data_IF_717616136051
#
_entry.id   IF_717616136051
#
_cell.length_a   1.000
_cell.length_b   1.000
_cell.length_c   1.000
_cell.angle_alpha   90.00
_cell.angle_beta   90.00
_cell.angle_gamma   90.00
#
_symmetry.space_group_name_H-M   'P 1'
#
loop_
_entity.id
_entity.type
_entity.pdbx_description
1 polymer ?
#
# COMPACT_ATOMS: atom_id res chain seq x y z
N UNK A 1 12.93 4.56 -78.60
CA UNK A 1 13.43 4.54 -77.25
C UNK A 1 13.12 4.08 -76.53
N UNK A 2 11.91 3.04 -76.27
CA UNK A 2 12.88 1.81 -76.11
C UNK A 2 12.81 1.31 -74.53
N UNK A 3 12.18 1.00 -73.97
CA UNK A 3 11.58 -0.95 -74.44
C UNK A 3 10.41 -0.91 -73.48
N UNK A 4 9.16 -1.43 -73.21
CA UNK A 4 8.56 -2.73 -73.60
C UNK A 4 8.11 -2.60 -72.04
N UNK A 5 6.65 -2.56 -72.39
CA UNK A 5 5.57 -3.78 -72.78
C UNK A 5 5.43 -4.63 -71.52
N UNK A 6 3.78 -5.34 -71.06
CA UNK A 6 2.89 -5.69 -71.45
C UNK A 6 2.27 -5.95 -70.10
N UNK A 7 0.92 -5.04 -70.11
CA UNK A 7 -0.76 -5.95 -70.06
C UNK A 7 -1.06 -7.29 -69.98
N UNK A 8 -1.79 -7.30 -68.95
CA UNK A 8 -3.53 -7.23 -68.76
C UNK A 8 -4.23 -7.70 -67.65
N UNK A 9 -4.83 -7.40 -67.61
CA UNK A 9 -6.51 -6.79 -66.58
C UNK A 9 -7.20 -8.20 -67.70
N UNK A 10 -8.71 -8.25 -67.36
CA UNK A 10 -9.91 -7.92 -66.80
C UNK A 10 -10.46 -8.87 -66.28
N UNK A 11 -11.72 -7.97 -65.37
CA UNK A 11 -13.27 -7.98 -65.10
C UNK A 11 -13.73 -9.06 -64.02
N UNK A 12 -14.66 -9.25 -63.98
CA UNK A 12 -16.31 -8.30 -63.57
C UNK A 12 -17.23 -8.12 -62.49
N UNK A 13 -17.65 -6.72 -61.97
CA UNK A 13 -18.70 -6.46 -61.15
C UNK A 13 -19.64 -7.38 -61.32
N UNK A 14 -21.19 -7.34 -60.85
CA UNK A 14 -21.60 -6.16 -59.90
C UNK A 14 -22.44 -6.59 -58.82
N UNK A 15 -22.99 -5.61 -57.80
CA UNK A 15 -24.11 -5.71 -56.76
C UNK A 15 -24.94 -7.20 -56.86
N UNK A 16 -25.55 -7.14 -55.96
CA UNK A 16 -27.13 -7.16 -55.60
C UNK A 16 -27.50 -7.25 -54.07
N UNK A 17 -28.17 -6.70 -52.98
CA UNK A 17 -28.96 -6.86 -51.75
C UNK A 17 -29.39 -8.20 -51.64
N UNK A 18 -29.73 -8.20 -49.84
CA UNK A 18 -30.65 -8.82 -49.23
C UNK A 18 -30.65 -9.66 -48.42
N UNK A 19 -31.10 -8.97 -46.96
CA UNK A 19 -31.51 -9.88 -45.91
C UNK A 19 -31.54 -10.85 -45.25
N UNK A 20 -31.25 -11.03 -44.44
CA UNK A 20 -31.83 -11.70 -43.34
C UNK A 20 -31.81 -13.27 -43.45
N UNK A 21 -31.78 -14.54 -42.30
CA UNK A 21 -32.10 -15.33 -41.57
C UNK A 21 -31.39 -16.88 -42.51
N UNK A 22 -30.65 -17.69 -41.94
CA UNK A 22 -31.57 -19.00 -41.48
C UNK A 22 -30.07 -19.39 -40.40
N UNK A 23 -30.34 -20.49 -39.85
CA UNK A 23 -30.45 -21.39 -38.65
C UNK A 23 -29.69 -22.51 -39.30
N UNK A 24 -28.41 -23.04 -38.24
CA UNK A 24 -28.49 -24.37 -38.52
C UNK A 24 -26.71 -24.21 -38.38
N UNK A 25 -26.04 -25.10 -37.19
CA UNK A 25 -25.90 -26.43 -36.71
C UNK A 25 -24.85 -26.45 -36.20
N UNK A 26 -24.89 -26.93 -34.73
CA UNK A 26 -23.93 -27.67 -34.08
C UNK A 26 -24.45 -28.17 -32.59
N UNK A 27 -24.82 -29.48 -33.09
CA UNK A 27 -24.02 -31.01 -32.96
C UNK A 27 -23.69 -30.91 -31.28
N UNK A 28 -24.98 -32.27 -30.63
CA UNK A 28 -24.84 -32.74 -29.36
C UNK A 28 -23.34 -33.76 -29.19
N UNK A 29 -22.59 -33.78 -28.31
CA UNK A 29 -21.83 -34.99 -28.08
C UNK A 29 -22.44 -35.21 -26.24
N UNK A 30 -23.24 -36.02 -26.11
CA UNK A 30 -23.47 -36.45 -24.95
C UNK A 30 -22.29 -37.53 -23.89
N UNK A 31 -22.25 -36.95 -22.94
CA UNK A 31 -21.21 -37.47 -21.60
C UNK A 31 -22.53 -37.91 -20.41
N UNK A 32 -22.59 -39.77 -20.07
CA UNK A 32 -23.30 -39.84 -19.30
C UNK A 32 -22.76 -39.70 -18.04
N UNK A 33 -23.46 -39.11 -16.94
CA UNK A 33 -22.72 -39.49 -15.62
C UNK A 33 -23.90 -40.16 -14.68
N UNK A 34 -23.06 -41.26 -13.94
CA UNK A 34 -23.58 -42.49 -13.71
C UNK A 34 -24.53 -41.68 -12.68
N UNK A 35 -25.72 -42.42 -11.68
CA UNK A 35 -26.43 -41.69 -10.39
C UNK A 35 -25.88 -42.58 -9.68
N UNK A 36 -24.79 -41.54 -8.76
CA UNK A 36 -24.67 -42.09 -7.32
C UNK A 36 -25.45 -41.57 -6.00
N UNK A 37 -26.29 -42.02 -5.33
CA UNK A 37 -27.40 -41.85 -4.22
C UNK A 37 -26.62 -41.39 -3.45
N UNK A 38 -27.04 -40.59 -2.65
CA UNK A 38 -26.02 -39.76 -1.39
C UNK A 38 -27.18 -39.71 -0.15
N UNK A 39 -27.06 -40.27 0.65
CA UNK A 39 -27.69 -40.42 2.40
C UNK A 39 -27.58 -38.75 2.85
N UNK A 40 -28.66 -38.59 3.36
CA UNK A 40 -28.82 -37.60 4.48
C UNK A 40 -27.82 -37.73 5.95
N UNK A 41 -26.87 -37.54 5.94
CA UNK A 41 -26.17 -36.92 7.45
C UNK A 41 -25.68 -36.20 7.82
N UNK A 42 -25.84 -35.52 9.09
CA UNK A 42 -26.00 -34.12 9.60
C UNK A 42 -24.51 -33.73 9.96
N UNK A 43 -24.31 -32.20 9.73
CA UNK A 43 -23.92 -31.13 10.52
C UNK A 43 -21.97 -32.01 11.24
N UNK A 44 -21.02 -31.41 10.88
CA UNK A 44 -20.33 -30.77 12.19
C UNK A 44 -19.58 -29.48 11.44
N UNK A 45 -19.80 -28.31 11.93
CA UNK A 45 -18.98 -26.72 11.16
C UNK A 45 -17.96 -26.54 12.70
N UNK A 46 -16.63 -26.82 12.47
CA UNK A 46 -15.73 -27.06 13.44
C UNK A 46 -15.32 -25.57 12.93
N UNK A 47 -15.78 -24.37 14.31
CA UNK A 47 -14.70 -23.10 14.02
C UNK A 47 -13.54 -22.91 14.58
N UNK A 48 -12.40 -22.79 13.80
CA UNK A 48 -11.28 -23.05 14.10
C UNK A 48 -10.99 -21.26 14.49
N UNK A 49 -10.70 -21.02 16.01
CA UNK A 49 -11.07 -19.60 16.71
C UNK A 49 -9.41 -19.14 16.37
N UNK A 50 -8.73 -18.50 15.54
CA UNK A 50 -7.37 -18.18 15.70
C UNK A 50 -7.42 -16.65 16.16
N UNK A 51 -7.02 -16.61 18.02
CA UNK A 51 -7.10 -15.38 18.75
C UNK A 51 -5.40 -14.94 17.93
N UNK A 52 -5.44 -14.05 17.56
CA UNK A 52 -4.53 -13.07 17.27
C UNK A 52 -4.23 -12.09 18.31
N UNK A 53 -3.53 -12.24 19.60
CA UNK A 53 -2.65 -11.41 20.47
C UNK A 53 -2.07 -9.88 19.77
N UNK A 54 -1.92 -9.05 19.54
CA UNK A 54 -0.58 -7.82 18.78
C UNK A 54 -0.57 -7.27 20.30
N UNK A 55 0.60 -7.51 21.34
CA UNK A 55 1.10 -7.22 22.22
C UNK A 55 1.93 -7.92 23.09
N UNK A 56 2.91 -8.44 23.15
CA UNK A 56 3.78 -9.07 24.02
C UNK A 56 5.04 -8.82 23.47
N UNK A 57 6.07 -7.64 23.92
CA UNK A 57 7.63 -7.79 23.71
C UNK A 57 8.54 -9.09 24.25
N UNK A 58 8.81 -9.39 23.41
CA UNK A 58 9.94 -10.64 23.99
C UNK A 58 10.83 -10.62 24.50
N UNK A 59 11.19 -10.25 26.04
CA UNK A 59 12.72 -10.02 26.32
C UNK A 59 13.67 -11.45 26.48
N UNK A 60 14.85 -11.38 26.01
CA UNK A 60 15.37 -12.42 26.01
C UNK A 60 16.11 -13.23 27.09
N UNK A 61 15.67 -14.33 27.23
CA UNK A 61 16.20 -15.68 28.23
C UNK A 61 17.32 -16.01 28.83
N UNK A 62 17.82 -14.88 29.44
CA UNK A 62 19.31 -15.54 30.40
C UNK A 62 18.79 -16.46 31.26
N UNK A 63 19.67 -17.72 31.31
CA UNK A 63 19.69 -18.77 31.82
C UNK A 63 19.94 -18.67 33.22
N UNK A 64 18.85 -18.92 34.41
CA UNK A 64 19.45 -19.55 35.94
C UNK A 64 19.11 -21.04 36.26
N UNK A 65 19.39 -21.50 36.26
CA UNK A 65 19.72 -22.86 37.21
C UNK A 65 18.29 -23.80 37.92
N UNK A 66 18.05 -24.74 37.54
CA UNK A 66 17.36 -25.86 38.64
C UNK A 66 17.55 -26.17 39.71
N UNK A 67 16.74 -26.13 40.82
CA UNK A 67 16.82 -27.35 41.79
C UNK A 67 15.61 -27.52 42.72
N UNK A 68 15.38 -28.84 42.73
CA UNK A 68 13.88 -29.58 43.90
C UNK A 68 13.68 -30.49 42.69
N UNK A 69 13.55 -31.78 43.22
CA UNK A 69 13.00 -32.49 43.88
C UNK A 69 12.02 -32.69 44.30
N UNK A 70 11.06 -33.89 43.67
CA UNK A 70 10.63 -35.18 43.41
C UNK A 70 9.61 -35.21 44.99
N UNK A 71 8.26 -36.27 44.44
CA UNK A 71 7.29 -36.67 45.12
C UNK A 71 5.60 -36.63 44.46
N UNK A 72 6.25 -38.39 44.15
CA UNK A 72 4.64 -38.43 43.85
C UNK A 72 3.69 -39.24 44.39
N UNK A 73 2.72 -38.89 44.71
CA UNK A 73 1.32 -39.97 44.67
C UNK A 73 0.05 -39.39 43.90
N UNK A 74 -0.85 -40.91 44.03
CA UNK A 74 -1.74 -40.95 42.95
C UNK A 74 -3.21 -40.72 43.87
N UNK A 75 -4.16 -40.38 42.73
CA UNK A 75 -5.67 -40.17 42.98
C UNK A 75 -6.28 -40.96 44.60
N UNK A 76 -7.68 -40.21 44.40
CA UNK A 76 -9.13 -40.79 44.43
C UNK A 76 -9.97 -39.98 43.91
N UNK A 77 -11.15 -40.39 43.13
CA UNK A 77 -12.23 -40.13 43.09
C UNK A 77 -12.80 -39.82 44.60
N UNK A 78 -14.10 -38.95 44.49
CA UNK A 78 -15.79 -39.18 45.05
C UNK A 78 -16.71 -38.74 44.09
N UNK A 79 -17.34 -39.10 43.61
CA UNK A 79 -18.48 -38.83 43.21
C UNK A 79 -19.57 -38.47 44.22
N UNK A 80 -19.97 -37.23 43.00
CA UNK A 80 -21.75 -36.75 44.07
C UNK A 80 -22.44 -35.93 43.13
N UNK A 81 -23.67 -36.85 42.76
CA UNK A 81 -24.96 -36.23 42.00
C UNK A 81 -25.41 -35.11 43.10
N UNK A 82 -26.27 -34.36 42.65
CA UNK A 82 -27.18 -33.07 43.17
C UNK A 82 -28.34 -32.26 42.18
N UNK A 83 -28.84 -32.69 41.65
CA UNK A 83 -30.48 -32.38 41.16
C UNK A 83 -30.46 -31.49 41.07
N UNK A 84 -31.47 -30.77 39.84
CA UNK A 84 -31.52 -29.83 39.05
C UNK A 84 -32.47 -29.30 39.76
N UNK A 85 -32.86 -28.13 40.37
CA UNK A 85 -34.17 -26.83 40.61
C UNK A 85 -34.29 -25.70 39.31
N UNK A 86 -35.00 -25.86 38.95
CA UNK A 86 -35.72 -24.94 37.63
C UNK A 86 -36.08 -23.84 38.45
N UNK A 87 -35.88 -22.51 38.54
CA UNK A 87 -36.09 -21.33 38.67
C UNK A 87 -36.38 -20.51 37.49
N UNK A 88 -37.54 -20.00 37.42
CA UNK A 88 -38.01 -18.91 35.78
C UNK A 88 -37.90 -17.11 36.94
N UNK A 89 -37.00 -17.04 36.36
CA UNK A 89 -36.88 -15.57 36.06
C UNK A 89 -37.70 -14.66 34.93
N UNK A 90 -38.41 -13.31 35.54
CA UNK A 90 -39.25 -12.74 34.68
C UNK A 90 -38.15 -11.96 33.59
N UNK A 91 -38.13 -11.55 32.39
CA UNK A 91 -37.41 -11.20 31.46
C UNK A 91 -37.30 -9.23 32.23
N UNK A 92 -36.04 -9.07 32.87
CA UNK A 92 -36.09 -7.29 32.91
C UNK A 92 -35.55 -6.59 31.32
N UNK A 93 -36.27 -5.83 30.83
CA UNK A 93 -35.83 -5.15 29.61
C UNK A 93 -34.87 -4.22 29.95
N UNK A 94 -33.93 -4.46 30.99
CA UNK A 94 -33.07 -3.23 30.89
C UNK A 94 -31.55 -3.53 30.22
N UNK A 95 -31.12 -5.02 30.07
CA UNK A 95 -30.08 -5.07 29.50
C UNK A 95 -30.22 -4.69 27.69
N UNK A 96 -31.27 -4.68 26.93
CA UNK A 96 -30.91 -4.63 25.51
C UNK A 96 -30.81 -3.23 25.49
N UNK A 97 -30.30 -1.99 26.09
CA UNK A 97 -29.73 -0.73 25.68
C UNK A 97 -28.37 -0.62 25.62
N UNK A 98 -28.03 -1.42 26.63
CA UNK A 98 -26.47 -1.26 27.47
C UNK A 98 -25.66 -2.60 26.37
N UNK A 99 -26.49 -3.34 25.98
CA UNK A 99 -25.94 -4.59 24.94
C UNK A 99 -25.84 -3.87 23.79
N UNK A 100 -27.24 -2.92 23.50
CA UNK A 100 -26.97 -2.50 21.64
C UNK A 100 -26.45 -1.62 21.51
N UNK A 101 -25.98 -0.58 22.57
CA UNK A 101 -24.85 0.66 22.76
C UNK A 101 -23.47 -0.27 22.25
N UNK A 102 -22.95 -1.40 23.27
CA UNK A 102 -21.90 -1.64 23.05
C UNK A 102 -21.37 -2.64 21.91
N UNK A 103 -22.37 -3.16 21.22
CA UNK A 103 -22.69 -3.98 19.82
C UNK A 103 -22.44 -2.93 18.49
N UNK A 104 -23.07 -1.20 18.82
CA UNK A 104 -22.66 -0.03 17.76
C UNK A 104 -21.33 0.23 18.14
N UNK A 105 -20.80 0.38 19.31
CA UNK A 105 -19.59 0.54 19.69
C UNK A 105 -18.26 -0.74 19.14
N UNK A 106 -18.80 -1.26 19.08
CA UNK A 106 -17.98 -2.51 18.81
C UNK A 106 -17.56 -2.95 17.08
N UNK A 107 -18.77 -2.86 16.57
CA UNK A 107 -19.77 -2.24 15.47
C UNK A 107 -18.37 -1.50 14.69
N UNK A 108 -18.73 -0.01 14.96
CA UNK A 108 -17.83 1.25 14.65
C UNK A 108 -16.29 0.65 14.94
N UNK A 109 -15.75 -0.03 16.02
CA UNK A 109 -14.38 -0.19 16.41
C UNK A 109 -13.74 -0.99 15.04
N UNK A 110 -14.81 -2.19 14.70
CA UNK A 110 -14.45 -3.29 13.93
C UNK A 110 -14.24 -2.48 12.18
N UNK A 111 -15.34 -1.93 12.30
CA UNK A 111 -14.95 -1.17 10.96
C UNK A 111 -13.63 -0.23 10.23
N UNK A 112 -13.31 0.30 11.80
CA UNK A 112 -12.19 1.30 11.74
C UNK A 112 -11.01 0.62 11.34
N UNK A 113 -11.22 -0.61 12.30
CA UNK A 113 -10.06 -1.80 12.08
C UNK A 113 -9.93 -2.03 10.83
N UNK A 114 -10.80 -2.90 10.32
CA UNK A 114 -11.08 -2.81 8.86
C UNK A 114 -10.32 -1.86 7.43
N UNK A 115 -11.18 -0.67 7.96
CA UNK A 115 -10.66 0.37 7.18
C UNK A 115 -9.17 1.07 7.35
N UNK A 116 -8.59 0.59 8.46
CA UNK A 116 -7.13 0.51 8.62
C UNK A 116 -6.05 -0.45 8.16
N UNK A 117 -6.62 -1.77 7.96
CA UNK A 117 -5.92 -2.83 7.29
C UNK A 117 -6.15 -2.49 5.76
N UNK A 118 -7.43 -2.04 4.98
CA UNK A 118 -7.76 -1.72 3.55
C UNK A 118 -6.62 -0.53 3.42
N UNK A 119 -6.01 0.29 4.06
CA UNK A 119 -5.32 1.60 3.79
C UNK A 119 -3.86 1.25 3.55
N UNK A 120 -3.34 -0.10 3.86
CA UNK A 120 -2.31 -0.46 4.20
C UNK A 120 -1.00 0.50 4.60
N UNK A 121 -1.28 0.43 6.18
CA UNK A 121 -1.15 1.88 7.10
C UNK A 121 0.87 2.54 6.77
N UNK A 122 1.51 1.65 6.65
CA UNK A 122 3.16 1.60 6.28
C UNK A 122 2.99 2.50 5.24
N UNK A 123 2.24 2.08 4.00
CA UNK A 123 1.88 2.91 2.98
C UNK A 123 1.35 4.38 3.27
N UNK A 124 0.15 4.58 3.88
CA UNK A 124 -0.27 5.77 4.05
C UNK A 124 1.10 6.43 5.03
N UNK A 125 1.80 6.27 5.65
CA UNK A 125 2.33 7.08 6.98
C UNK A 125 3.07 7.65 5.43
N UNK A 126 4.26 6.33 4.65
CA UNK A 126 5.22 7.30 3.93
C UNK A 126 4.68 8.28 2.94
N UNK A 127 3.14 8.36 2.43
CA UNK A 127 2.73 9.28 1.48
C UNK A 127 2.18 10.60 2.47
N UNK A 128 1.51 10.47 3.38
CA UNK A 128 1.88 11.38 4.56
C UNK A 128 2.98 12.35 4.72
N UNK A 129 4.13 11.76 4.48
CA UNK A 129 5.49 11.91 5.06
C UNK A 129 5.84 12.62 3.63
N UNK A 130 5.45 12.52 2.50
CA UNK A 130 5.47 13.08 1.22
C UNK A 130 5.42 14.02 1.22
N UNK A 131 3.76 14.45 1.64
CA UNK A 131 3.02 16.08 1.79
C UNK A 131 3.27 16.63 3.10
N UNK A 132 3.96 15.96 3.96
CA UNK A 132 4.19 17.02 4.87
C UNK A 132 5.98 17.72 4.59
N UNK A 133 6.89 16.99 4.17
CA UNK A 133 7.85 16.84 3.67
C UNK A 133 7.91 18.36 2.29
N UNK A 134 7.14 17.64 1.28
CA UNK A 134 6.88 18.57 0.47
C UNK A 134 6.03 20.09 0.61
N UNK A 135 5.81 20.11 1.58
CA UNK A 135 4.58 21.05 2.25
C UNK A 135 5.91 22.02 3.27
N UNK A 136 7.05 21.85 4.19
CA UNK A 136 7.64 22.06 4.96
C UNK A 136 9.31 22.80 3.70
N UNK A 137 9.33 22.09 2.52
CA UNK A 137 10.26 22.61 1.62
C UNK A 137 9.52 23.88 1.31
N UNK A 138 8.76 24.26 0.97
CA UNK A 138 8.37 25.75 0.75
C UNK A 138 8.21 26.78 2.10
N UNK A 139 8.39 26.59 3.23
CA UNK A 139 8.61 27.01 4.28
C UNK A 139 9.95 28.34 4.01
N UNK A 140 10.20 29.45 4.36
CA UNK A 140 11.71 29.86 3.84
C UNK A 140 11.70 30.43 5.27
N UNK A 141 10.87 31.00 6.41
CA UNK A 141 11.58 31.26 7.48
C UNK A 141 10.91 30.63 8.71
N UNK A 142 11.31 31.01 9.95
CA UNK A 142 10.26 30.37 11.02
C UNK A 142 9.04 30.93 11.26
N UNK A 143 8.73 32.58 10.90
CA UNK A 143 7.43 32.86 10.83
C UNK A 143 6.48 32.22 9.83
N UNK A 144 6.73 31.61 9.07
CA UNK A 144 5.67 31.23 7.64
C UNK A 144 5.09 29.89 8.24
N UNK A 145 6.02 29.14 9.27
CA UNK A 145 5.09 28.28 10.52
C UNK A 145 3.77 29.36 11.32
N UNK A 146 2.85 29.70 10.37
CA UNK A 146 1.79 30.12 10.70
C UNK A 146 0.49 29.60 10.48
N UNK A 147 -0.70 30.14 11.53
CA UNK A 147 -1.87 28.95 10.80
C UNK A 147 -2.52 28.91 9.33
N UNK A 148 -1.70 30.01 8.39
CA UNK A 148 -2.07 29.71 7.21
C UNK A 148 -1.61 29.06 6.74
N UNK A 149 0.39 28.00 7.29
CA UNK A 149 0.89 27.07 6.72
C UNK A 149 -0.07 25.76 7.27
N UNK A 150 -0.65 25.65 8.64
CA UNK A 150 -1.12 24.49 9.29
C UNK A 150 -2.26 24.01 7.92
N UNK A 151 -3.40 25.27 7.97
CA UNK A 151 -4.49 25.29 6.83
C UNK A 151 -4.14 24.70 5.33
N UNK A 152 -3.17 25.13 5.13
CA UNK A 152 -2.12 24.52 3.67
C UNK A 152 -2.12 23.45 3.74
N UNK A 153 -1.24 22.87 4.74
CA UNK A 153 -0.48 21.10 5.12
C UNK A 153 -2.27 20.70 5.21
N UNK A 154 -3.38 20.78 5.71
CA UNK A 154 -4.24 20.55 5.90
C UNK A 154 -5.15 19.87 4.68
N UNK A 155 -5.35 21.05 3.89
CA UNK A 155 -5.60 21.43 2.57
C UNK A 155 -5.13 19.94 1.33
N UNK A 156 -3.59 19.75 2.05
CA UNK A 156 -2.69 18.88 1.26
C UNK A 156 -3.08 17.46 1.69
N UNK A 157 -3.46 17.42 3.45
CA UNK A 157 -3.21 15.91 3.61
C UNK A 157 -4.88 15.46 3.31
N UNK A 158 -5.43 15.90 3.87
CA UNK A 158 -7.35 15.54 3.96
C UNK A 158 -7.75 15.24 2.87
N UNK A 159 -7.29 15.27 1.17
CA UNK A 159 -7.99 14.83 0.34
C UNK A 159 -7.10 13.57 0.04
N UNK A 160 -5.75 13.52 0.43
CA UNK A 160 -4.66 12.37 -0.09
C UNK A 160 -5.24 11.05 1.11
N UNK A 161 -5.95 11.47 1.96
CA UNK A 161 -6.31 10.34 2.71
C UNK A 161 -7.47 9.67 2.23
N UNK A 162 -8.46 10.35 0.83
CA UNK A 162 -9.17 9.95 0.20
C UNK A 162 -8.76 8.98 -1.51
N UNK A 163 -7.70 9.73 -1.40
CA UNK A 163 -6.75 9.38 -2.70
C UNK A 163 -6.40 8.16 -2.05
N UNK A 164 -5.61 7.93 -0.34
CA UNK A 164 -5.30 6.38 -0.55
C UNK A 164 -6.33 5.18 -0.28
N UNK A 165 -7.78 5.79 0.23
CA UNK A 165 -8.72 5.20 0.35
C UNK A 165 -8.82 4.45 -1.72
N UNK A 166 -9.05 5.13 -2.55
CA UNK A 166 -8.93 5.24 -4.14
C UNK A 166 -8.11 3.71 -4.02
N UNK A 167 -6.64 4.09 -4.37
CA UNK A 167 -5.37 3.50 -4.34
C UNK A 167 -5.37 2.46 -4.02
N UNK A 168 -5.32 2.06 -2.86
CA UNK A 168 -5.29 0.83 -2.62
C UNK A 168 -6.79 0.13 -2.39
N UNK A 169 -7.85 0.47 -2.53
CA UNK A 169 -9.25 -0.38 -3.09
C UNK A 169 -9.08 -0.64 -4.24
N UNK A 170 -8.92 -0.09 -5.03
CA UNK A 170 -8.89 -0.46 -6.57
C UNK A 170 -8.02 -1.68 -6.51
N UNK A 171 -6.81 -1.29 -6.08
CA UNK A 171 -5.96 -2.09 -6.23
C UNK A 171 -6.21 -3.42 -5.71
N UNK A 172 -7.06 -4.13 -4.87
CA UNK A 172 -7.45 -4.93 -3.89
C UNK A 172 -8.84 -5.62 -4.87
N UNK A 173 -9.63 -4.64 -5.50
CA UNK A 173 -10.77 -5.28 -6.07
C UNK A 173 -10.23 -5.82 -7.35
N UNK A 174 -9.49 -5.53 -8.26
CA UNK A 174 -9.12 -5.93 -9.56
C UNK A 174 -7.57 -7.24 -9.18
N UNK A 175 -6.92 -6.86 -7.72
CA UNK A 175 -6.40 -8.15 -7.42
C UNK A 175 -6.61 -9.17 -6.39
N UNK A 176 -8.15 -9.54 -6.45
CA UNK A 176 -8.69 -10.20 -5.99
C UNK A 176 -8.55 -11.50 -5.36
N UNK A 177 -8.47 -12.24 -6.52
CA UNK A 177 -8.08 -13.26 -6.57
C UNK A 177 -6.21 -13.72 -6.42
N UNK A 178 -6.00 -12.92 -6.57
CA UNK A 178 -4.06 -13.03 -6.66
C UNK A 178 -3.95 -12.17 -4.88
N UNK A 179 -4.40 -11.80 -4.23
CA UNK A 179 -4.44 -11.32 -3.28
C UNK A 179 -5.22 -12.81 -2.04
N UNK A 180 -5.78 -12.92 -2.34
CA UNK A 180 -6.13 -14.55 -1.69
C UNK A 180 -4.79 -15.45 -1.75
N UNK A 181 -4.12 -15.54 -2.38
CA UNK A 181 -2.87 -16.25 -2.44
C UNK A 181 -1.40 -15.03 -1.71
N UNK A 182 -1.34 -14.00 -2.16
CA UNK A 182 -0.23 -13.26 -1.78
C UNK A 182 -0.81 -12.42 -0.21
N UNK A 183 -1.59 -12.25 0.03
CA UNK A 183 -1.99 -11.55 0.76
C UNK A 183 -3.57 -11.36 1.64
N UNK A 184 -3.42 -13.27 2.39
CA UNK A 184 -4.68 -13.34 2.69
C UNK A 184 -5.54 -13.05 3.65
N UNK A 185 -4.53 -11.79 4.44
CA UNK A 185 -5.06 -11.28 5.76
C UNK A 185 -5.78 -9.91 5.23
N UNK A 186 -5.40 -9.64 4.02
CA UNK A 186 -6.41 -8.43 3.58
C UNK A 186 -7.66 -8.22 3.57
N UNK A 187 -8.53 -6.76 3.94
CA UNK A 187 -9.94 -7.29 3.99
C UNK A 187 -11.07 -7.48 3.25
N UNK A 188 -10.68 -7.38 1.82
CA UNK A 188 -11.38 -8.18 0.74
C UNK A 188 -11.14 -9.20 0.85
N UNK A 189 -9.56 -9.89 0.61
CA UNK A 189 -9.04 -11.37 0.53
C UNK A 189 -10.04 -11.96 1.67
N UNK A 190 -10.00 -11.48 2.56
CA UNK A 190 -10.25 -12.45 3.81
C UNK A 190 -11.65 -12.34 3.97
N UNK A 191 -12.50 -11.78 3.43
CA UNK A 191 -14.13 -11.39 3.45
C UNK A 191 -14.55 -10.45 4.54
N UNK A 192 -13.55 -9.96 5.62
CA UNK A 192 -14.04 -8.62 6.45
C UNK A 192 -14.50 -7.57 5.72
N UNK A 193 -14.50 -7.70 4.51
CA UNK A 193 -15.03 -6.33 3.69
C UNK A 193 -15.75 -7.18 2.19
N UNK A 194 -17.01 -7.00 2.31
CA UNK A 194 -18.05 -7.56 1.31
C UNK A 194 -17.15 -6.78 0.12
N UNK A 195 -17.46 -7.38 -1.35
CA UNK A 195 -16.83 -6.63 -2.35
C UNK A 195 -17.61 -5.67 -3.13
N UNK A 196 -19.01 -5.79 -2.52
CA UNK A 196 -20.20 -4.37 -2.57
C UNK A 196 -19.24 -3.49 -2.32
N UNK A 197 -19.58 -3.26 -0.87
CA UNK A 197 -19.12 -2.61 0.13
C UNK A 197 -17.55 -1.74 0.00
N UNK A 198 -16.85 -2.81 -0.80
CA UNK A 198 -15.39 -2.55 -1.13
C UNK A 198 -15.66 -1.56 -2.04
N UNK A 199 -16.13 -1.48 -3.45
CA UNK A 199 -16.40 -0.94 -4.40
C UNK A 199 -17.17 0.55 -4.47
N UNK A 200 -18.43 0.43 -3.12
CA UNK A 200 -18.85 1.76 -2.58
C UNK A 200 -17.65 2.64 -1.96
N UNK A 201 -16.64 2.03 -0.81
CA UNK A 201 -15.69 2.89 -0.57
C UNK A 201 -14.89 3.45 -1.56
N UNK A 202 -14.24 2.68 -2.79
CA UNK A 202 -13.31 2.93 -3.86
C UNK A 202 -14.20 4.56 -4.50
N UNK A 203 -15.66 4.00 -5.15
CA UNK A 203 -16.30 4.99 -5.57
C UNK A 203 -16.49 6.00 -4.85
N UNK A 204 -16.94 6.13 -3.52
CA UNK A 204 -16.90 7.41 -2.70
C UNK A 204 -15.93 8.43 -2.31
N UNK A 205 -14.75 7.36 -2.23
CA UNK A 205 -13.49 7.87 -2.05
C UNK A 205 -12.61 8.91 -3.58
N UNK A 206 -13.09 8.14 -4.58
CA UNK A 206 -12.87 8.95 -5.72
C UNK A 206 -13.93 10.21 -5.84
N UNK A 207 -15.23 10.10 -5.75
CA UNK A 207 -15.99 11.44 -5.57
C UNK A 207 -15.50 12.52 -4.58
N UNK A 208 -14.86 11.93 -3.48
CA UNK A 208 -14.76 12.79 -2.36
C UNK A 208 -13.30 13.73 -2.36
N UNK A 209 -12.31 12.94 -3.18
CA UNK A 209 -10.89 13.29 -3.45
C UNK A 209 -10.66 14.29 -4.56
N UNK A 210 -11.58 13.86 -6.10
CA UNK A 210 -12.08 14.97 -6.80
C UNK A 210 -13.37 16.55 -6.08
N UNK A 211 -13.56 16.51 -5.16
CA UNK A 211 -14.63 17.12 -4.91
C UNK A 211 -14.01 18.04 -4.28
N UNK A 212 -13.35 17.41 -3.05
CA UNK A 212 -12.55 18.69 -2.15
C UNK A 212 -11.44 19.30 -2.40
N UNK A 213 -11.10 18.79 -3.94
CA UNK A 213 -9.64 19.44 -4.60
C UNK A 213 -10.17 20.41 -5.44
N UNK A 214 -11.34 20.26 -5.82
CA UNK A 214 -11.81 21.55 -6.73
C UNK A 214 -12.70 22.33 -5.71
N UNK A 215 -13.25 22.49 -4.77
CA UNK A 215 -13.08 23.05 -3.51
C UNK A 215 -12.00 23.50 -3.04
N UNK A 216 -11.22 23.42 -2.75
CA UNK A 216 -9.96 23.82 -2.33
C UNK A 216 -8.89 25.19 -3.77
N UNK A 217 -9.16 24.46 -5.13
CA UNK A 217 -9.32 25.40 -5.89
C UNK A 217 -7.62 25.14 -6.33
N UNK A 218 -6.67 24.54 -5.59
CA UNK A 218 -5.13 24.63 -5.72
C UNK A 218 -4.75 23.94 -7.21
N UNK A 219 -3.82 24.43 -7.92
CA UNK A 219 -3.51 23.92 -9.09
C UNK A 219 -2.97 22.78 -9.07
N UNK A 220 -1.92 22.47 -8.39
CA UNK A 220 -1.13 21.68 -8.19
C UNK A 220 -1.76 20.86 -7.23
N UNK A 221 -2.54 20.76 -6.64
CA UNK A 221 -3.05 19.57 -5.85
C UNK A 221 -4.26 18.72 -7.08
N UNK A 222 -4.99 19.70 -7.75
CA UNK A 222 -5.77 19.05 -8.76
C UNK A 222 -4.66 18.48 -9.66
N UNK A 223 -3.55 18.84 -10.09
CA UNK A 223 -3.03 18.11 -11.05
C UNK A 223 -2.28 16.66 -10.26
N UNK A 224 -2.38 16.92 -8.68
CA UNK A 224 -1.48 16.30 -8.00
C UNK A 224 -2.57 14.72 -8.24
N UNK A 225 -4.11 14.88 -8.17
CA UNK A 225 -4.61 13.89 -8.06
C UNK A 225 -5.29 13.59 -9.66
N UNK A 226 -5.42 14.49 -10.45
CA UNK A 226 -5.38 13.93 -11.84
C UNK A 226 -4.21 13.13 -12.56
N UNK A 227 -3.29 13.70 -12.08
CA UNK A 227 -2.09 12.23 -12.39
C UNK A 227 -1.94 11.36 -11.66
N UNK A 228 -1.96 11.39 -10.39
CA UNK A 228 -2.17 9.65 -9.41
C UNK A 228 -3.58 8.95 -10.01
N UNK A 229 -4.37 9.50 -10.02
CA UNK A 229 -5.71 8.84 -10.26
C UNK A 229 -5.01 8.14 -11.46
N UNK A 230 -4.99 8.68 -12.94
CA UNK A 230 -4.69 7.98 -13.98
C UNK A 230 -3.52 6.84 -13.80
N UNK A 231 -2.38 7.01 -13.42
CA UNK A 231 -1.45 6.13 -12.86
C UNK A 231 -2.02 5.33 -11.94
N UNK A 232 -2.92 5.34 -11.14
CA UNK A 232 -3.14 4.18 -10.34
C UNK A 232 -4.11 3.20 -11.10
N UNK A 233 -5.04 4.25 -11.53
CA UNK A 233 -6.24 3.44 -12.40
C UNK A 233 -5.50 2.74 -13.58
N UNK A 234 -4.55 3.43 -13.99
CA UNK A 234 -4.04 2.25 -15.69
C UNK A 234 -3.16 1.14 -14.57
N UNK A 235 -2.22 1.33 -13.65
CA UNK A 235 -1.73 0.35 -13.11
C UNK A 235 -2.56 -0.90 -12.47
N UNK A 236 -3.88 -0.38 -11.86
CA UNK A 236 -4.79 -1.57 -11.45
C UNK A 236 -5.83 -1.99 -12.18
N UNK A 237 -6.57 -1.74 -12.84
CA UNK A 237 -7.53 -2.03 -13.82
C UNK A 237 -7.10 -2.82 -14.65
N UNK A 238 -8.21 -3.81 -14.71
CA UNK A 238 -8.04 -4.81 -15.76
C UNK A 238 -8.91 -4.35 -16.74
N UNK A 239 -8.41 -3.70 -17.55
CA UNK A 239 -9.19 -3.32 -19.10
C UNK A 239 -7.79 -3.40 -19.98
N UNK A 240 -8.40 -3.06 -21.61
CA UNK A 240 -7.53 -2.36 -22.55
C UNK A 240 -6.45 -1.40 -22.29
N UNK A 241 -5.33 -1.51 -22.95
CA UNK A 241 -4.59 -0.23 -22.61
C UNK A 241 -4.30 0.12 -20.80
N UNK A 242 -4.65 -0.48 -20.07
CA UNK A 242 -4.43 -0.40 -18.79
C UNK A 242 -3.55 -1.95 -18.19
N UNK A 243 -3.61 -1.76 -16.84
CA UNK A 243 -2.98 -3.48 -15.66
C UNK A 243 -1.51 -3.26 -16.36
N UNK A 244 -0.61 -2.18 -15.92
CA UNK A 244 0.31 -1.59 -16.37
C UNK A 244 1.27 -2.27 -15.40
N UNK A 245 1.03 -3.04 -14.51
CA UNK A 245 1.13 -3.84 -13.42
C UNK A 245 1.90 -5.29 -14.28
N UNK A 246 1.34 -5.89 -15.36
CA UNK A 246 2.23 -6.71 -16.10
C UNK A 246 3.29 -6.61 -16.62
N UNK A 247 3.63 -5.11 -16.65
CA UNK A 247 4.85 -4.84 -17.67
C UNK A 247 5.73 -4.20 -16.16
N UNK A 248 6.95 -4.84 -15.87
CA UNK A 248 7.25 -4.62 -14.67
C UNK A 248 8.42 -3.05 -14.76
N UNK A 249 8.73 -2.64 -15.82
CA UNK A 249 9.29 -1.38 -16.86
C UNK A 249 8.31 -0.61 -16.23
N UNK A 250 7.18 -0.61 -16.80
CA UNK A 250 6.06 0.36 -16.73
C UNK A 250 5.45 0.54 -14.89
N UNK A 251 5.33 -0.65 -14.78
CA UNK A 251 5.19 -0.71 -12.85
C UNK A 251 6.50 -0.15 -12.20
N UNK A 252 7.70 -0.15 -12.47
CA UNK A 252 8.58 1.11 -11.66
C UNK A 252 8.43 2.05 -11.94
N UNK A 253 8.61 2.15 -13.59
CA UNK A 253 8.36 3.80 -13.68
C UNK A 253 7.32 4.98 -13.05
N UNK A 254 5.72 3.92 -13.01
CA UNK A 254 4.63 4.86 -12.51
C UNK A 254 5.29 5.30 -11.16
N UNK A 255 5.58 3.91 -10.21
CA UNK A 255 6.07 4.08 -8.50
C UNK A 255 6.89 5.35 -8.68
N UNK A 256 8.39 5.16 -9.35
CA UNK A 256 9.06 6.24 -9.83
C UNK A 256 8.45 7.60 -10.26
N UNK A 257 7.71 8.02 -11.10
CA UNK A 257 6.81 9.23 -10.86
C UNK A 257 6.37 9.64 -10.08
N UNK A 258 5.20 8.78 -9.88
CA UNK A 258 4.73 9.27 -8.27
C UNK A 258 5.18 9.61 -7.35
N UNK A 259 6.40 8.99 -6.70
CA UNK A 259 6.82 9.40 -5.91
C UNK A 259 7.97 10.13 -5.85
N UNK A 260 8.92 10.28 -6.59
CA UNK A 260 10.43 11.61 -6.56
C UNK A 260 9.75 12.75 -7.50
N UNK A 261 8.44 12.59 -8.36
CA UNK A 261 8.31 13.68 -9.16
C UNK A 261 6.99 14.10 -8.60
N UNK A 262 6.00 13.62 -8.72
CA UNK A 262 4.39 13.62 -8.35
C UNK A 262 4.52 14.73 -7.18
N UNK A 263 4.43 13.52 -5.97
CA UNK A 263 4.57 14.07 -4.61
C UNK A 263 5.74 15.00 -4.66
N UNK A 264 6.24 15.06 -4.48
CA UNK A 264 7.79 16.55 -3.93
C UNK A 264 7.02 17.87 -4.63
N UNK A 265 6.76 17.65 -6.36
CA UNK A 265 6.78 18.89 -6.90
C UNK A 265 5.34 19.53 -7.06
N UNK A 266 4.06 19.03 -6.46
CA UNK A 266 3.08 19.36 -6.62
C UNK A 266 2.62 20.19 -5.01
N UNK A 267 2.71 19.30 -3.87
CA UNK A 267 2.47 19.54 -2.11
C UNK A 267 3.98 20.93 -1.79
N UNK A 268 4.91 20.77 -3.06
CA UNK A 268 5.79 21.56 -2.47
C UNK A 268 4.96 23.32 -3.44
N UNK A 269 4.81 23.14 -4.22
CA UNK A 269 3.85 24.06 -5.08
C UNK A 269 2.71 24.28 -4.30
N UNK A 270 1.62 23.61 -3.75
CA UNK A 270 0.57 24.09 -3.29
C UNK A 270 1.00 25.04 -2.46
N UNK A 271 2.21 24.74 -1.56
CA UNK A 271 2.67 25.96 -0.31
C UNK A 271 2.94 26.80 -0.99
N UNK A 272 3.71 26.72 -2.07
CA UNK A 272 5.04 27.82 -2.36
C UNK A 272 3.81 29.10 -3.31
N UNK A 273 3.26 28.89 -3.96
CA UNK A 273 2.73 29.54 -5.05
C UNK A 273 0.70 30.04 -4.30
N UNK A 274 0.05 28.59 -3.87
CA UNK A 274 -1.27 28.76 -3.57
C UNK A 274 -1.22 29.08 -2.25
N UNK A 275 -0.63 29.13 -1.37
CA UNK A 275 -0.92 29.22 0.17
C UNK A 275 0.06 30.54 0.52
N UNK A 276 1.51 30.51 0.31
CA UNK A 276 2.15 31.75 0.53
C UNK A 276 2.48 32.48 -0.80
N UNK A 277 1.59 32.67 -1.87
CA UNK A 277 1.39 33.27 -3.18
C UNK A 277 2.60 33.67 -3.55
N UNK A 278 3.64 32.76 -3.36
CA UNK A 278 5.13 33.62 -3.82
C UNK A 278 5.63 32.49 -5.51
N UNK A 279 6.71 33.17 -5.91
CA UNK A 279 6.77 32.67 -7.54
C UNK A 279 7.55 31.33 -7.23
N UNK A 280 7.30 30.64 -8.05
CA UNK A 280 7.95 29.48 -8.35
C UNK A 280 9.53 29.63 -8.13
N UNK A 281 9.92 29.24 -7.29
CA UNK A 281 11.43 28.86 -6.98
C UNK A 281 11.87 27.46 -6.23
N UNK A 282 12.50 26.62 -7.48
CA UNK A 282 13.10 25.32 -6.71
C UNK A 282 14.32 25.26 -5.79
N UNK A 283 13.99 25.11 -4.72
CA UNK A 283 15.17 25.51 -4.02
C UNK A 283 15.86 23.65 -3.67
N UNK A 284 17.33 23.93 -3.42
CA UNK A 284 18.26 22.80 -3.54
C UNK A 284 17.43 21.38 -2.64
N UNK A 285 16.73 21.97 -2.00
CA UNK A 285 16.15 20.72 -0.72
C UNK A 285 15.35 20.07 -1.84
N UNK A 286 14.38 20.58 -2.19
CA UNK A 286 13.79 19.93 -3.11
C UNK A 286 14.15 19.23 -3.97
N UNK A 287 14.96 19.15 -5.29
CA UNK A 287 15.78 18.77 -6.24
C UNK A 287 16.59 17.39 -5.10
N UNK A 288 17.41 18.06 -3.94
CA UNK A 288 17.49 16.41 -3.09
C UNK A 288 16.54 15.54 -2.70
N UNK A 289 15.50 16.21 -2.45
CA UNK A 289 14.76 15.11 -2.01
C UNK A 289 13.81 14.30 -3.00
N UNK A 290 13.49 15.05 -4.53
CA UNK A 290 13.32 13.93 -5.40
C UNK A 290 14.27 13.01 -5.95
N UNK A 291 15.94 13.11 -5.94
CA UNK A 291 16.76 12.12 -6.10
C UNK A 291 16.94 11.59 -5.36
N UNK A 292 16.82 11.57 -3.95
CA UNK A 292 16.48 10.48 -2.62
C UNK A 292 15.35 9.54 -2.63
N UNK A 293 14.36 10.08 -3.48
CA UNK A 293 12.62 9.60 -3.38
C UNK A 293 12.90 8.96 -5.07
N UNK A 294 13.63 9.33 -5.87
CA UNK A 294 14.21 8.21 -7.37
C UNK A 294 14.50 6.88 -6.94
N UNK A 295 15.79 7.06 -6.35
CA UNK A 295 16.44 5.86 -5.96
C UNK A 295 15.90 5.04 -5.02
N UNK A 296 14.95 5.25 -3.84
CA UNK A 296 14.38 4.78 -2.96
C UNK A 296 12.67 4.26 -3.20
N UNK A 297 12.59 4.91 -4.03
CA UNK A 297 11.32 4.57 -4.92
C UNK A 297 11.45 3.41 -5.63
N UNK A 298 12.27 3.38 -6.51
CA UNK A 298 12.36 2.35 -7.54
C UNK A 298 13.21 0.99 -6.63
N UNK A 299 13.42 1.22 -5.39
CA UNK A 299 13.89 0.13 -4.29
C UNK A 299 12.59 -0.69 -3.98
N UNK A 300 11.36 0.44 -3.75
CA UNK A 300 10.06 -0.23 -3.38
C UNK A 300 9.33 -0.79 -4.00
N UNK A 301 9.47 0.05 -5.47
CA UNK A 301 8.89 -0.74 -6.19
C UNK A 301 9.33 -1.81 -7.11
N UNK A 302 10.41 -2.19 -6.51
CA UNK A 302 11.16 -3.61 -7.12
C UNK A 302 10.68 -5.04 -5.77
N UNK A 303 11.32 -4.24 -4.34
CA UNK A 303 11.17 -4.78 -3.22
C UNK A 303 9.60 -5.46 -2.97
N UNK A 304 8.75 -4.91 -3.40
CA UNK A 304 6.93 -5.05 -2.92
C UNK A 304 6.69 -6.27 -3.68
N UNK A 305 7.31 -6.79 -4.89
CA UNK A 305 7.28 -7.87 -5.89
C UNK A 305 7.98 -8.90 -5.72
N UNK A 306 8.73 -8.63 -4.22
CA UNK A 306 9.46 -10.18 -4.13
C UNK A 306 8.26 -11.13 -3.19
N UNK A 307 7.77 -10.71 -2.43
CA UNK A 307 6.77 -11.60 -1.59
C UNK A 307 5.75 -12.20 -1.98
N UNK A 308 5.72 -11.48 -3.42
CA UNK A 308 4.18 -11.37 -4.39
C UNK A 308 4.65 -12.48 -5.25
N UNK A 309 5.23 -13.25 -5.18
CA UNK A 309 5.75 -13.82 -6.53
C UNK A 309 4.76 -15.12 -6.60
N UNK A 310 4.28 -15.68 -5.76
CA UNK A 310 3.52 -17.29 -6.53
C UNK A 310 2.31 -16.52 -6.96
N UNK A 311 0.78 -15.51 -6.08
CA UNK A 311 0.18 -14.95 -7.08
C UNK A 311 -0.21 -14.55 -8.42
N UNK A 312 1.24 -13.60 -8.49
CA UNK A 312 1.70 -13.00 -9.82
C UNK A 312 2.13 -13.83 -10.96
N UNK A 313 2.23 -14.66 -10.68
CA UNK A 313 3.21 -15.75 -11.82
C UNK A 313 1.61 -17.00 -12.04
N UNK A 314 0.98 -17.20 -11.39
CA UNK A 314 -0.37 -17.81 -11.22
C UNK A 314 -1.41 -16.77 -12.04
N UNK A 315 -1.60 -15.30 -12.10
CA UNK A 315 -1.83 -14.65 -13.23
C UNK A 315 -1.12 -13.66 -14.12
N UNK A 316 -0.29 -14.41 -14.33
CA UNK A 316 0.38 -13.89 -15.76
C UNK A 316 0.78 -12.68 -15.65
N UNK A 317 1.46 -11.95 -14.16
CA UNK A 317 1.96 -10.69 -14.15
C UNK A 317 3.62 -11.15 -14.55
N UNK A 318 4.30 -10.23 -15.01
CA UNK A 318 5.48 -10.55 -15.44
C UNK A 318 6.63 -9.98 -14.27
N UNK A 319 6.60 -9.78 -13.49
CA UNK A 319 7.16 -9.14 -12.10
C UNK A 319 8.97 -9.36 -12.48
N UNK A 320 9.69 -8.06 -11.77
CA UNK A 320 11.66 -8.56 -11.83
C UNK A 320 11.62 -9.64 -11.55
N UNK A 321 10.85 -10.05 -9.98
CA UNK A 321 11.21 -11.23 -9.39
C UNK A 321 11.07 -12.46 -9.48
N UNK A 322 9.73 -12.12 -10.66
CA UNK A 322 9.85 -13.97 -11.67
C UNK A 322 11.06 -13.72 -12.57
N UNK A 323 11.29 -12.88 -13.20
CA UNK A 323 12.43 -12.85 -14.36
C UNK A 323 14.02 -13.08 -13.75
N UNK A 324 14.45 -12.10 -12.38
CA UNK A 324 15.74 -12.10 -12.91
C UNK A 324 15.50 -12.99 -11.19
N UNK A 325 14.92 -13.60 -10.26
CA UNK A 325 14.88 -14.00 -9.29
C UNK A 325 14.71 -13.62 -7.94
N UNK A 326 13.90 -14.23 -6.69
CA UNK A 326 14.20 -13.35 -5.80
C UNK A 326 15.50 -12.55 -5.06
N UNK A 327 16.12 -13.07 -5.49
CA UNK A 327 17.68 -13.06 -4.52
C UNK A 327 18.50 -11.79 -5.38
N UNK A 328 18.61 -11.77 -6.61
CA UNK A 328 18.85 -10.83 -7.34
C UNK A 328 18.41 -9.73 -7.11
N UNK A 329 16.53 -9.82 -7.16
CA UNK A 329 16.29 -8.13 -6.69
C UNK A 329 16.14 -7.98 -5.62
N UNK A 330 16.41 -8.69 -4.40
CA UNK A 330 16.53 -8.07 -3.21
C UNK A 330 17.72 -7.73 -2.93
N UNK A 331 19.08 -7.66 -3.77
CA UNK A 331 20.33 -6.88 -3.55
C UNK A 331 19.71 -5.63 -4.38
N UNK A 332 19.31 -5.65 -5.21
CA UNK A 332 18.84 -4.34 -5.93
C UNK A 332 18.20 -3.32 -5.40
N UNK A 333 17.63 -3.89 -4.91
CA UNK A 333 16.09 -2.87 -3.78
C UNK A 333 17.40 -2.33 -2.99
N UNK A 334 18.26 -3.20 -2.17
CA UNK A 334 19.42 -2.94 -0.94
C UNK A 334 20.30 -1.76 -1.56
N UNK A 335 20.72 -2.36 -2.84
CA UNK A 335 21.45 -0.91 -3.69
C UNK A 335 20.70 0.24 -3.89
N UNK A 336 19.78 0.05 -4.24
CA UNK A 336 19.08 1.52 -4.66
C UNK A 336 18.62 2.01 -3.36
N UNK A 337 18.47 1.42 -1.93
CA UNK A 337 17.97 2.29 -1.20
C UNK A 337 19.67 2.82 -0.56
N UNK A 338 20.84 2.16 -0.37
CA UNK A 338 21.85 2.65 0.44
C UNK A 338 22.28 3.42 -0.54
N UNK A 339 22.26 3.75 -2.26
CA UNK A 339 22.28 4.81 -2.77
C UNK A 339 21.77 6.17 -2.70
N UNK A 340 20.16 6.17 -2.21
CA UNK A 340 19.36 7.18 -1.71
C UNK A 340 19.76 7.89 -0.79
N UNK A 341 20.56 6.79 0.75
CA UNK A 341 20.94 7.52 1.85
C UNK A 341 22.51 8.08 1.30
N UNK A 342 23.15 7.24 0.29
CA UNK A 342 24.19 8.06 -0.07
C UNK A 342 24.32 9.19 -0.47
N UNK A 343 23.17 9.78 -1.49
CA UNK A 343 22.70 11.33 -1.92
C UNK A 343 22.29 11.85 -1.04
N UNK A 344 21.47 11.41 0.27
CA UNK A 344 21.40 12.50 1.55
C UNK A 344 22.02 12.71 2.49
N UNK A 345 23.47 11.68 2.50
CA UNK A 345 24.25 12.18 3.34
C UNK A 345 25.06 13.00 2.71
N UNK A 346 25.94 12.98 0.85
CA UNK A 346 26.64 14.38 0.48
C UNK A 346 25.68 15.04 0.26
N UNK A 347 24.21 15.14 0.04
CA UNK A 347 23.37 16.67 0.35
C UNK A 347 24.17 17.31 2.06
N UNK A 348 23.41 16.29 2.64
CA UNK A 348 24.05 17.11 4.09
C UNK A 348 25.83 17.01 4.52
N UNK A 349 26.77 16.77 3.87
CA UNK A 349 27.99 16.51 3.93
C UNK A 349 28.23 18.05 3.34
N UNK A 350 27.55 18.55 1.83
CA UNK A 350 28.34 19.31 1.43
C UNK A 350 27.10 20.50 1.16
N UNK A 351 25.77 20.58 2.41
CA UNK A 351 25.12 21.83 2.16
C UNK A 351 26.01 23.01 2.98
N UNK A 352 25.68 23.50 2.91
CA UNK A 352 26.40 25.40 3.80
C UNK A 352 25.50 25.45 5.11
N UNK A 353 24.81 24.62 5.87
CA UNK A 353 24.52 24.19 7.10
C UNK A 353 25.60 24.50 7.95
N UNK A 354 25.39 24.95 9.46
CA UNK A 354 26.35 25.10 10.73
C UNK A 354 26.72 23.43 10.71
N UNK A 355 27.86 23.59 11.42
CA UNK A 355 28.48 22.06 11.67
C UNK A 355 27.37 21.29 12.35
N UNK A 356 27.02 21.41 13.33
CA UNK A 356 26.20 20.74 14.05
C UNK A 356 24.64 20.23 12.99
N UNK A 357 24.25 20.46 12.19
CA UNK A 357 23.43 19.82 11.20
C UNK A 357 23.97 19.22 10.18
N UNK A 358 24.94 19.49 10.12
CA UNK A 358 25.61 18.61 8.98
C UNK A 358 26.55 17.13 9.51
N UNK A 359 26.64 17.31 10.90
CA UNK A 359 26.84 16.36 11.43
C UNK A 359 25.61 15.45 11.82
N UNK A 360 24.39 15.83 12.31
CA UNK A 360 23.08 15.42 12.22
C UNK A 360 22.50 14.90 10.82
N UNK A 361 22.79 15.25 10.06
CA UNK A 361 21.82 14.89 9.07
C UNK A 361 23.28 13.83 7.65
N UNK A 362 24.24 14.10 8.10
CA UNK A 362 25.18 13.14 7.67
C UNK A 362 25.20 11.45 8.39
N UNK A 363 25.43 11.63 9.42
CA UNK A 363 25.59 10.84 10.61
C UNK A 363 24.29 10.10 10.69
N UNK A 364 22.98 10.47 10.94
CA UNK A 364 22.16 10.63 10.85
C UNK A 364 21.58 9.34 9.32
N UNK A 365 22.05 9.68 8.25
CA UNK A 365 21.97 9.20 6.76
C UNK A 365 22.37 7.81 6.79
N UNK A 366 23.76 7.95 7.47
CA UNK A 366 24.90 6.86 7.63
C UNK A 366 24.39 5.92 8.79
N UNK A 367 23.70 6.21 9.62
CA UNK A 367 23.17 5.14 10.72
C UNK A 367 22.05 4.58 10.41
N UNK A 368 20.89 5.28 8.99
CA UNK A 368 20.11 4.54 8.56
C UNK A 368 20.30 3.82 7.96
N UNK A 369 21.38 3.97 6.92
CA UNK A 369 21.89 3.19 5.59
C UNK A 369 22.29 1.80 6.90
N UNK A 370 22.60 1.98 7.64
CA UNK A 370 23.36 0.57 8.32
C UNK A 370 22.09 -0.20 8.90
N UNK A 371 21.87 0.58 9.64
CA UNK A 371 20.83 -0.22 9.94
C UNK A 371 19.83 -0.93 8.79
N UNK A 372 19.72 -0.75 7.71
CA UNK A 372 18.83 -1.06 6.67
C UNK A 372 19.59 -2.37 6.30
N UNK A 373 21.01 -1.67 6.03
CA UNK A 373 22.27 -2.77 5.92
C UNK A 373 22.25 -3.80 6.81
N UNK A 374 22.32 -3.86 8.18
CA UNK A 374 22.58 -4.79 9.26
C UNK A 374 21.21 -5.59 9.10
N UNK A 375 19.92 -5.06 8.76
CA UNK A 375 18.57 -6.17 8.31
C UNK A 375 18.60 -7.07 7.79
N UNK A 376 19.12 -6.97 6.49
CA UNK A 376 18.99 -7.83 5.45
C UNK A 376 20.14 -9.02 5.68
N UNK A 377 20.68 -9.54 6.88
CA UNK A 377 21.40 -10.21 7.76
C UNK A 377 20.10 -11.44 7.81
N UNK A 378 18.98 -10.65 8.33
CA UNK A 378 17.72 -11.53 9.07
C UNK A 378 16.80 -11.72 7.90
N UNK A 379 17.01 -11.66 6.51
CA UNK A 379 15.77 -11.47 5.21
C UNK A 379 16.43 -12.88 4.77
N UNK A 380 15.30 -13.94 5.22
CA UNK A 380 15.07 -15.01 3.94
C UNK A 380 14.64 -14.83 3.04
N UNK A 381 15.22 -14.82 1.25
CA UNK A 381 14.67 -14.06 0.18
C UNK A 381 13.75 -15.08 0.15
N UNK A 382 13.76 -16.66 0.36
CA UNK A 382 12.41 -17.51 -0.06
C UNK A 382 11.18 -17.85 0.97
N UNK A 383 11.55 -16.84 1.80
CA UNK A 383 9.91 -16.81 3.03
C UNK A 383 9.27 -15.30 2.63
N UNK A 384 7.81 -15.33 2.44
CA UNK A 384 7.36 -14.53 1.76
C UNK A 384 7.14 -13.68 3.11
N UNK A 385 6.80 -14.14 4.43
CA UNK A 385 6.94 -13.43 5.32
C UNK A 385 7.96 -12.45 5.80
N UNK A 386 9.08 -13.44 5.67
CA UNK A 386 10.58 -12.40 6.18
C UNK A 386 10.67 -11.46 5.08
N UNK A 387 10.48 -11.47 3.64
CA UNK A 387 10.32 -10.53 2.67
C UNK A 387 9.06 -9.44 2.86
N UNK A 388 8.25 -9.70 3.39
CA UNK A 388 6.60 -8.78 3.36
C UNK A 388 7.37 -8.05 4.85
N UNK A 389 8.15 -8.16 5.93
CA UNK A 389 8.61 -7.84 7.49
C UNK A 389 9.58 -6.87 6.63
N UNK A 390 10.84 -7.60 5.73
CA UNK A 390 11.35 -6.19 5.05
C UNK A 390 10.86 -5.53 4.46
N UNK A 391 10.11 -5.47 3.59
CA UNK A 391 9.49 -4.22 2.80
C UNK A 391 8.58 -3.31 3.93
N UNK A 392 7.84 -3.65 4.56
CA UNK A 392 7.25 -3.06 5.94
C UNK A 392 7.96 -2.49 6.84
N UNK A 393 9.32 -2.95 7.04
CA UNK A 393 10.51 -2.03 7.87
C UNK A 393 10.77 -1.23 6.44
N UNK A 394 11.65 -1.49 5.31
CA UNK A 394 11.87 -0.10 4.25
C UNK A 394 10.89 1.26 4.65
N UNK A 395 9.05 0.92 4.68
CA UNK A 395 8.75 2.35 5.19
C UNK A 395 8.77 2.58 6.01
N UNK A 396 9.20 2.08 7.26
CA UNK A 396 9.49 2.63 8.31
C UNK A 396 11.04 3.70 8.65
N UNK A 397 11.53 3.13 7.91
CA UNK A 397 13.11 3.60 7.44
C UNK A 397 12.97 5.02 6.84
N UNK A 398 12.03 5.27 5.48
CA UNK A 398 12.45 6.07 5.14
C UNK A 398 10.81 7.10 5.51
N UNK A 399 9.89 6.62 6.57
CA UNK A 399 8.99 7.03 7.60
C UNK A 399 9.79 7.99 8.90
N UNK A 400 11.06 7.74 8.93
CA UNK A 400 12.23 8.32 10.07
C UNK A 400 13.09 9.03 9.68
N UNK A 401 13.34 8.38 8.33
CA UNK A 401 13.94 9.69 7.62
C UNK A 401 13.72 11.14 7.39
N UNK A 402 12.78 10.57 6.72
CA UNK A 402 11.49 12.01 6.43
C UNK A 402 11.15 13.14 7.49
N UNK A 403 10.74 12.79 8.78
CA UNK A 403 10.66 13.12 10.40
C UNK A 403 12.54 13.52 10.80
N UNK A 404 13.16 13.01 10.55
CA UNK A 404 14.84 13.19 11.42
C UNK A 404 15.44 14.26 9.89
N UNK A 405 15.25 13.98 8.79
CA UNK A 405 15.94 15.11 7.24
C UNK A 405 15.17 16.38 7.22
N UNK A 406 13.92 15.80 6.39
CA UNK A 406 13.01 17.24 6.48
C UNK A 406 12.87 18.02 7.63
N UNK A 407 12.00 17.61 8.64
CA UNK A 407 11.61 18.29 9.25
C UNK A 407 12.53 19.24 10.55
N UNK A 408 13.75 18.24 11.15
CA UNK A 408 14.91 19.22 11.64
C UNK A 408 15.53 19.80 10.81
N UNK A 409 16.14 19.39 9.39
CA UNK A 409 16.87 20.30 9.06
C UNK A 409 16.47 21.60 8.30
N UNK A 410 15.15 21.82 8.12
CA UNK A 410 14.49 23.21 7.92
C UNK A 410 14.08 23.84 8.99
N UNK A 411 13.71 23.40 9.97
CA UNK A 411 13.98 23.92 11.54
C UNK A 411 15.26 24.49 11.88
N UNK A 412 15.97 24.00 11.87
CA UNK A 412 17.66 24.58 12.61
C UNK A 412 18.23 25.01 11.63
N UNK A 413 18.17 25.19 10.09
CA UNK A 413 19.13 25.64 9.03
C UNK A 413 18.09 27.64 9.50
N UNK A 414 17.19 27.34 9.46
CA UNK A 414 16.04 28.90 9.75
C UNK A 414 16.45 29.35 11.15
N UNK A 415 16.76 28.64 12.57
CA UNK A 415 17.64 29.38 13.63
C UNK A 415 18.48 30.02 13.32
N UNK A 416 19.17 29.54 12.49
CA UNK A 416 20.65 30.00 12.30
C UNK A 416 21.19 31.12 11.00
N UNK A 417 19.86 31.19 10.90
CA UNK A 417 19.71 32.65 9.66
C UNK A 417 19.03 33.98 9.89
N UNK A 418 19.04 33.47 11.33
CA UNK A 418 17.87 34.71 12.20
C UNK A 418 18.88 35.03 12.77
#
# INVERSE_FOLDING_TARGET
MDRAHVISSPNVSPLINGANFWTRKLSTKNIYYASCRRSKASQHKIKAQIQYNPLRFQQSPFNHHNKSIEGGRKYKETNTKCVVKAVTMPSSESESQSSKSKNIVDSVKNFFTVLYQFIYPYATYGRLCAAISGSLIAVEKLSDLSPLFFIGLLQALLPHLFMDLYVNGVNQVFDFEIDKINKPYLPLASGKLSFRNCVFIVASSAILVFGVNLMIGSPALISNILLNFTLWTGYSVNAPLLRWKQYPVVAALFIFVSWAVIFPITYFLHMQTFVFKRPVVFPRSLIVSMLFMAFYSAGIALSKDIPDIEGDKQHGIDSFSIRLGQKKVFWICVFLYEMAFGVAFLAGATSSSPFGIKIVTSVGSFALASILWYQTKYVDVTNPASTRSFYSFNWKVILLFTILYFNIHIIIQKQLSN
#
